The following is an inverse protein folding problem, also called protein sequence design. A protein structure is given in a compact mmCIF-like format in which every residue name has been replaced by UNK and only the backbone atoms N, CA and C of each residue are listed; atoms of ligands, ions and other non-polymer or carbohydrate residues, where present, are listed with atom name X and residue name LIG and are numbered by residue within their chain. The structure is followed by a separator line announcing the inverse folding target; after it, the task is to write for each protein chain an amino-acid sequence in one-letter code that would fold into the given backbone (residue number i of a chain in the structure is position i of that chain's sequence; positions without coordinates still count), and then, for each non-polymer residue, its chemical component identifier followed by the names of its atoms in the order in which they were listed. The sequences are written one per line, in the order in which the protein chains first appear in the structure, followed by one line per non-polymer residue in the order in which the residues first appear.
data_IF_187744666631
#
_entry.id   IF_187744666631
#
_cell.length_a   1.000
_cell.length_b   1.000
_cell.length_c   1.000
_cell.angle_alpha   90.00
_cell.angle_beta   90.00
_cell.angle_gamma   90.00
#
_symmetry.space_group_name_H-M   'P 1'
#
loop_
_entity.id
_entity.type
_entity.pdbx_description
1 polymer ?
#
# COMPACT_ATOMS: atom_id res chain seq x y z
N UNK A 1 -85.33 16.14 -20.25
CA UNK A 1 -85.36 15.45 -18.76
C UNK A 1 -84.57 14.59 -18.53
N UNK A 2 -83.40 13.87 -17.55
CA UNK A 2 -82.06 15.42 -16.62
C UNK A 2 -80.83 14.98 -17.75
N UNK A 3 -80.02 14.62 -17.24
CA UNK A 3 -78.96 15.42 -16.57
C UNK A 3 -77.59 15.89 -17.07
N UNK A 4 -77.22 16.35 -15.94
CA UNK A 4 -75.66 16.95 -16.57
C UNK A 4 -74.76 16.09 -15.41
N UNK A 5 -73.27 16.14 -16.37
CA UNK A 5 -72.20 16.08 -15.69
C UNK A 5 -71.66 15.20 -15.01
N UNK A 6 -69.85 14.78 -14.43
CA UNK A 6 -68.94 15.49 -15.38
C UNK A 6 -67.96 14.12 -14.99
N UNK A 7 -66.58 14.88 -15.59
CA UNK A 7 -64.88 14.34 -15.46
C UNK A 7 -64.84 13.19 -14.30
N UNK A 8 -63.93 12.08 -14.86
CA UNK A 8 -63.22 11.43 -13.98
C UNK A 8 -61.73 11.78 -14.31
N UNK A 9 -61.29 11.87 -13.16
CA UNK A 9 -59.81 12.70 -13.18
C UNK A 9 -58.58 11.05 -13.30
N UNK A 10 -57.50 11.90 -13.89
CA UNK A 10 -56.42 10.97 -14.24
C UNK A 10 -55.76 11.03 -12.91
N UNK A 11 -55.60 9.99 -11.84
CA UNK A 11 -55.44 9.96 -10.94
C UNK A 11 -53.13 9.56 -10.72
N UNK A 12 -52.70 10.70 -10.64
CA UNK A 12 -51.73 11.02 -10.29
C UNK A 12 -50.98 9.63 -9.62
N UNK A 13 -50.34 8.61 -9.87
CA UNK A 13 -49.71 7.74 -8.88
C UNK A 13 -48.23 8.36 -8.39
N UNK A 14 -48.42 9.04 -7.31
CA UNK A 14 -47.01 9.80 -6.53
C UNK A 14 -46.60 8.48 -6.07
N UNK A 15 -45.20 8.24 -6.66
CA UNK A 15 -44.00 7.71 -6.61
C UNK A 15 -43.74 8.05 -5.03
N UNK A 16 -44.20 7.32 -4.04
CA UNK A 16 -43.29 7.61 -2.62
C UNK A 16 -42.20 7.78 -2.87
N UNK A 17 -41.33 8.72 -2.98
CA UNK A 17 -39.79 8.38 -2.99
C UNK A 17 -39.38 8.70 -0.96
N UNK A 18 -38.91 7.61 -0.88
CA UNK A 18 -38.28 7.53 0.63
C UNK A 18 -37.43 8.83 1.10
N UNK A 19 -37.75 9.58 1.51
CA UNK A 19 -37.10 10.76 1.73
C UNK A 19 -36.00 10.08 2.80
N UNK A 20 -34.61 9.56 2.40
CA UNK A 20 -33.63 8.88 3.84
C UNK A 20 -33.38 10.02 4.41
N UNK A 21 -33.95 9.58 5.81
CA UNK A 21 -33.33 10.70 6.98
C UNK A 21 -32.33 11.71 6.93
N UNK A 22 -33.21 12.52 6.42
CA UNK A 22 -31.56 13.67 5.99
C UNK A 22 -31.47 14.65 7.27
N UNK A 23 -30.54 14.23 7.89
CA UNK A 23 -30.33 15.48 9.49
C UNK A 23 -29.74 16.47 8.80
N UNK A 24 -30.26 17.70 8.97
CA UNK A 24 -29.64 19.01 8.29
C UNK A 24 -28.04 19.30 8.90
N UNK A 25 -27.60 19.06 7.80
CA UNK A 25 -25.90 19.31 8.24
C UNK A 25 -25.64 20.50 8.42
N UNK A 26 -25.49 21.33 9.41
CA UNK A 26 -25.38 22.71 9.46
C UNK A 26 -24.24 23.06 9.25
N UNK A 27 -23.75 23.73 8.14
CA UNK A 27 -22.34 23.87 7.44
C UNK A 27 -22.41 25.25 7.23
N UNK A 28 -20.76 25.46 8.61
CA UNK A 28 -20.49 26.68 8.62
C UNK A 28 -20.35 27.60 7.10
N UNK A 29 -20.63 29.01 6.82
CA UNK A 29 -20.79 29.61 5.71
C UNK A 29 -18.90 29.75 5.74
N UNK A 30 -18.24 29.38 6.99
CA UNK A 30 -16.56 29.53 6.74
C UNK A 30 -15.99 28.42 5.88
N UNK A 31 -17.50 27.04 6.34
CA UNK A 31 -16.72 25.80 5.93
C UNK A 31 -17.06 25.52 4.38
N UNK A 32 -18.06 25.81 4.20
CA UNK A 32 -18.67 25.95 2.56
C UNK A 32 -18.14 27.11 2.02
N UNK A 33 -17.45 28.24 2.06
CA UNK A 33 -16.39 28.80 1.17
C UNK A 33 -15.43 28.05 1.23
N UNK A 34 -14.63 27.63 1.97
CA UNK A 34 -13.08 27.20 2.07
C UNK A 34 -13.31 25.77 1.23
N UNK A 35 -14.56 25.04 1.27
CA UNK A 35 -14.80 23.54 0.30
C UNK A 35 -14.85 24.43 -1.10
N UNK A 36 -16.03 25.25 -1.39
CA UNK A 36 -15.76 25.73 -2.42
C UNK A 36 -14.27 26.42 -2.92
N UNK A 37 -13.50 27.19 -2.10
CA UNK A 37 -12.00 27.51 -2.40
C UNK A 37 -11.37 26.60 -2.96
N UNK A 38 -11.62 25.53 -2.06
CA UNK A 38 -10.49 24.31 -2.53
C UNK A 38 -10.91 23.19 -3.59
N UNK A 39 -12.15 23.52 -3.87
CA UNK A 39 -12.76 22.80 -5.10
C UNK A 39 -12.03 23.28 -6.66
N UNK A 40 -12.45 24.81 -6.71
CA UNK A 40 -11.69 25.77 -7.70
C UNK A 40 -10.56 25.29 -7.91
N UNK A 41 -9.72 25.72 -6.61
CA UNK A 41 -8.23 25.21 -6.73
C UNK A 41 -7.70 23.66 -7.34
N UNK A 42 -8.68 22.54 -6.90
CA UNK A 42 -8.35 21.63 -7.74
C UNK A 42 -8.96 21.70 -9.39
N UNK A 43 -10.02 22.04 -9.50
CA UNK A 43 -9.84 22.25 -10.93
C UNK A 43 -8.92 22.86 -11.67
N UNK A 44 -8.71 23.55 -11.25
CA UNK A 44 -6.89 24.34 -12.04
C UNK A 44 -6.05 23.61 -11.66
N UNK A 45 -5.48 23.05 -10.71
CA UNK A 45 -4.34 22.37 -10.41
C UNK A 45 -4.91 20.98 -9.81
N UNK A 46 -5.19 20.20 -10.66
CA UNK A 46 -5.29 18.78 -9.98
C UNK A 46 -4.19 17.95 -9.40
N UNK A 47 -3.34 18.23 -9.46
CA UNK A 47 -1.55 18.08 -8.99
C UNK A 47 -1.45 18.68 -7.74
N UNK A 48 -1.72 19.08 -6.91
CA UNK A 48 -1.57 19.88 -5.71
C UNK A 48 -2.12 18.87 -4.58
N UNK A 49 -1.03 18.23 -3.97
CA UNK A 49 -1.57 17.23 -2.80
C UNK A 49 -1.88 17.50 -1.21
N UNK A 50 -1.20 19.24 -1.00
CA UNK A 50 -1.77 19.71 0.16
C UNK A 50 -3.01 20.16 -0.29
N UNK A 51 -3.37 20.80 -1.01
CA UNK A 51 -4.74 21.17 -1.73
C UNK A 51 -6.03 20.09 -1.54
N UNK A 52 -5.02 18.83 -1.87
CA UNK A 52 -6.22 17.53 -2.17
C UNK A 52 -6.53 17.03 -0.27
N UNK A 53 -5.36 17.10 0.74
CA UNK A 53 -5.12 16.71 2.04
C UNK A 53 -6.20 18.01 2.72
N UNK A 54 -5.98 19.97 2.90
CA UNK A 54 -6.61 20.34 2.98
C UNK A 54 -8.06 20.28 3.04
N UNK A 55 -8.64 19.74 1.13
CA UNK A 55 -10.14 19.59 0.81
C UNK A 55 -10.44 18.25 1.65
N UNK A 56 -9.88 17.65 1.72
CA UNK A 56 -10.36 16.06 2.65
C UNK A 56 -10.51 16.46 4.17
N UNK A 57 -9.95 17.45 5.07
CA UNK A 57 -9.79 17.71 5.98
C UNK A 57 -11.48 18.62 6.17
N UNK A 58 -11.56 19.37 5.71
CA UNK A 58 -12.80 20.19 4.97
C UNK A 58 -13.83 19.60 5.46
N UNK A 59 -13.59 18.49 4.52
CA UNK A 59 -14.94 18.21 3.93
C UNK A 59 -15.68 16.71 4.97
N UNK A 60 -14.24 16.01 5.61
CA UNK A 60 -14.36 15.33 6.65
C UNK A 60 -14.85 16.31 8.19
N UNK A 61 -14.44 17.10 8.41
CA UNK A 61 -15.11 18.32 9.38
C UNK A 61 -16.54 18.71 9.33
N UNK A 62 -16.91 18.24 8.41
CA UNK A 62 -18.92 19.15 7.96
C UNK A 62 -18.90 17.64 7.24
N UNK A 63 -18.66 16.39 8.05
CA UNK A 63 -19.54 14.82 7.80
C UNK A 63 -20.47 14.44 6.50
N UNK A 64 -19.91 15.26 5.55
CA UNK A 64 -19.90 15.01 3.95
C UNK A 64 -19.68 13.95 3.26
N UNK A 65 -20.01 12.99 4.03
CA UNK A 65 -20.10 11.67 3.63
C UNK A 65 -19.32 11.11 2.35
N UNK A 66 -19.99 11.27 1.48
CA UNK A 66 -20.50 11.07 -0.29
C UNK A 66 -19.33 11.97 -0.56
N UNK A 67 -19.42 13.30 -0.63
CA UNK A 67 -18.03 14.19 -1.24
C UNK A 67 -16.97 13.62 -0.42
N UNK A 68 -16.74 13.37 0.88
CA UNK A 68 -15.49 13.07 1.55
C UNK A 68 -14.56 11.34 0.80
N UNK A 69 -15.43 10.26 0.45
CA UNK A 69 -14.92 9.16 -0.28
C UNK A 69 -14.57 9.42 -1.69
N UNK A 70 -15.29 10.51 -2.60
CA UNK A 70 -15.26 11.07 -4.08
C UNK A 70 -14.05 11.56 -3.83
N UNK A 71 -13.70 12.98 -2.95
CA UNK A 71 -12.70 13.30 -2.71
C UNK A 71 -11.39 12.54 -1.96
N UNK A 72 -11.21 11.44 -1.48
CA UNK A 72 -10.03 10.51 -1.01
C UNK A 72 -9.89 9.40 -2.38
N UNK A 73 -11.01 9.50 -2.98
CA UNK A 73 -10.77 8.43 -4.30
C UNK A 73 -9.80 9.19 -5.23
N UNK A 74 -10.72 10.16 -5.13
CA UNK A 74 -9.48 11.42 -6.07
C UNK A 74 -8.37 11.30 -5.83
N UNK A 75 -7.86 11.73 -4.74
CA UNK A 75 -6.25 12.30 -3.88
C UNK A 75 -6.24 11.05 -4.45
N UNK A 76 -6.37 9.55 -3.81
CA UNK A 76 -6.00 8.71 -3.92
C UNK A 76 -5.94 7.65 -5.62
N UNK A 77 -6.82 8.02 -6.51
CA UNK A 77 -5.93 8.22 -8.44
C UNK A 77 -5.06 8.33 -8.53
N UNK A 78 -4.47 9.67 -7.67
CA UNK A 78 -3.45 10.90 -8.68
C UNK A 78 -2.02 10.46 -7.73
N UNK A 79 -2.50 10.13 -5.97
CA UNK A 79 -1.15 10.24 -5.14
C UNK A 79 -1.16 8.95 -4.72
N UNK A 80 -0.07 8.22 -4.52
CA UNK A 80 0.02 7.22 -2.88
C UNK A 80 -0.16 8.02 -1.89
N UNK A 81 -1.15 7.57 -1.05
CA UNK A 81 -1.36 8.13 0.43
C UNK A 81 -0.53 7.44 1.44
N UNK A 82 0.30 8.82 2.25
CA UNK A 82 0.98 8.37 3.20
C UNK A 82 -0.18 7.47 4.18
N UNK A 83 0.48 6.79 5.65
CA UNK A 83 0.22 6.34 6.49
C UNK A 83 -0.89 6.74 6.87
N UNK A 84 -0.68 8.13 7.53
CA UNK A 84 -1.84 9.61 8.30
C UNK A 84 -3.24 9.25 7.75
N UNK A 85 -2.79 9.67 6.34
CA UNK A 85 -4.32 9.49 5.58
C UNK A 85 -5.22 8.35 5.16
N UNK A 86 -4.46 6.72 4.65
CA UNK A 86 -5.14 6.19 4.79
C UNK A 86 -5.22 5.57 6.48
N UNK A 87 -4.78 5.57 7.24
CA UNK A 87 -5.21 5.13 8.86
C UNK A 87 -6.89 5.73 9.41
N UNK A 88 -7.00 7.29 9.04
CA UNK A 88 -8.13 7.95 8.89
C UNK A 88 -9.24 7.22 8.14
N UNK A 89 -8.48 7.13 6.94
CA UNK A 89 -9.88 6.69 6.39
C UNK A 89 -10.61 5.12 6.47
N UNK A 90 -9.18 4.32 6.82
CA UNK A 90 -10.00 3.04 6.99
C UNK A 90 -10.26 2.98 8.31
N UNK A 91 -10.24 3.99 9.15
CA UNK A 91 -10.80 4.13 10.89
C UNK A 91 -12.82 4.30 10.62
N UNK A 92 -12.94 5.47 9.55
CA UNK A 92 -14.09 5.98 8.97
C UNK A 92 -14.80 4.79 8.55
N UNK A 93 -13.86 4.22 7.71
CA UNK A 93 -14.66 3.12 6.88
C UNK A 93 -14.81 1.84 8.02
N UNK A 94 -14.34 1.69 8.70
CA UNK A 94 -14.50 0.69 9.43
C UNK A 94 -15.61 1.28 11.10
N UNK A 95 -15.95 2.36 10.34
CA UNK A 95 -17.23 2.80 11.69
C UNK A 95 -18.13 2.82 10.64
N UNK A 96 -18.37 3.22 9.26
CA UNK A 96 -19.45 3.21 8.38
C UNK A 96 -20.01 1.31 8.45
N UNK A 97 -18.84 0.96 8.38
CA UNK A 97 -19.44 -0.37 8.62
C UNK A 97 -20.26 -1.14 9.91
N UNK A 98 -19.54 -0.59 11.05
CA UNK A 98 -20.33 -0.83 12.44
C UNK A 98 -21.56 -0.28 12.75
N UNK A 99 -21.76 0.29 11.71
CA UNK A 99 -23.45 1.75 11.43
C UNK A 99 -24.55 1.01 10.52
N UNK A 100 -23.34 -0.36 9.92
CA UNK A 100 -24.33 -0.81 8.68
C UNK A 100 -24.34 0.36 7.47
N UNK A 101 -23.67 0.94 7.26
CA UNK A 101 -23.67 1.88 5.82
C UNK A 101 -22.19 1.54 5.01
N UNK A 102 -21.58 0.65 5.41
CA UNK A 102 -20.55 -0.17 4.31
C UNK A 102 -20.72 -1.50 4.47
N UNK A 103 -20.35 -2.25 3.70
CA UNK A 103 -20.23 -4.07 3.50
C UNK A 103 -19.24 -4.35 4.62
N UNK A 104 -18.76 -5.49 4.20
CA UNK A 104 -17.00 -5.82 4.83
C UNK A 104 -16.52 -6.13 4.03
N UNK A 105 -16.69 -6.43 2.29
CA UNK A 105 -16.12 -6.41 1.05
C UNK A 105 -15.97 -5.25 1.13
N UNK A 106 -16.37 -4.01 1.07
CA UNK A 106 -15.71 -2.48 0.74
C UNK A 106 -14.51 -2.37 1.24
N UNK A 107 -14.92 -2.62 3.11
CA UNK A 107 -13.34 -1.80 4.34
C UNK A 107 -12.32 -3.43 3.37
N UNK A 108 -12.97 -4.63 3.54
CA UNK A 108 -11.76 -4.77 3.00
C UNK A 108 -11.10 -5.13 1.74
N UNK A 109 -11.77 -4.62 0.65
CA UNK A 109 -11.01 -3.98 -0.60
C UNK A 109 -10.09 -2.80 -0.63
N UNK A 110 -10.21 -1.97 0.67
CA UNK A 110 -9.95 -0.61 0.95
C UNK A 110 -8.18 -0.87 1.57
N UNK A 111 -8.22 -1.81 2.70
CA UNK A 111 -7.29 -2.36 3.32
C UNK A 111 -6.37 -2.92 2.24
N UNK A 112 -6.87 -3.87 1.45
CA UNK A 112 -6.02 -4.44 0.27
C UNK A 112 -5.26 -3.04 -0.44
N UNK A 113 -5.89 -2.41 -0.84
CA UNK A 113 -5.52 -1.08 -1.25
C UNK A 113 -4.37 -0.60 -0.52
N UNK A 114 -4.60 -0.16 0.51
CA UNK A 114 -3.78 0.89 1.56
C UNK A 114 -2.43 -0.26 1.81
N UNK A 115 -2.49 -1.40 1.75
CA UNK A 115 -1.45 -2.25 1.80
C UNK A 115 -0.26 -2.37 0.83
N UNK A 116 -1.00 -1.50 -0.62
CA UNK A 116 -0.12 -1.71 -1.91
C UNK A 116 0.79 -0.11 -1.70
N UNK A 117 0.79 0.70 -1.02
CA UNK A 117 1.28 2.24 -1.58
C UNK A 117 2.93 2.07 -0.72
N UNK A 118 2.64 1.79 0.79
CA UNK A 118 3.51 1.60 1.28
C UNK A 118 3.92 0.86 2.04
N UNK A 119 5.09 0.08 2.62
CA UNK A 119 4.77 -0.91 3.92
C UNK A 119 4.74 0.11 5.66
N UNK A 120 3.79 -0.02 5.56
CA UNK A 120 3.13 0.53 7.05
C UNK A 120 3.04 -0.72 8.03
N UNK A 121 3.29 -1.00 9.43
CA UNK A 121 3.06 -2.18 9.96
C UNK A 121 1.15 -1.55 11.09
N UNK A 122 1.20 0.03 10.80
CA UNK A 122 -0.19 -0.42 12.02
C UNK A 122 -1.19 -0.26 10.79
N UNK A 123 -1.34 -0.14 9.10
CA UNK A 123 -2.21 -0.55 8.23
C UNK A 123 -2.52 -1.97 8.52
N UNK A 124 -1.17 -3.04 8.44
CA UNK A 124 -1.49 -4.30 8.65
C UNK A 124 -2.15 -4.61 9.90
N UNK A 125 -1.85 -3.92 10.82
CA UNK A 125 -2.56 -4.37 11.91
C UNK A 125 -3.69 -3.83 12.44
N UNK A 126 -4.09 -2.65 11.63
CA UNK A 126 -5.61 -1.99 11.10
C UNK A 126 -6.43 -3.25 10.11
N UNK A 127 -6.20 -3.57 9.21
CA UNK A 127 -6.73 -4.86 8.85
C UNK A 127 -6.58 -6.29 9.07
N UNK A 128 -5.89 -6.89 9.78
CA UNK A 128 -6.07 -7.89 10.58
C UNK A 128 -6.59 -7.80 11.94
N UNK A 129 -7.22 -6.51 12.53
CA UNK A 129 -8.02 -6.26 13.56
C UNK A 129 -9.08 -6.26 12.99
N UNK A 130 -9.39 -5.82 11.67
CA UNK A 130 -11.41 -5.85 10.94
C UNK A 130 -11.26 -7.01 10.71
N UNK A 131 -10.70 -7.80 9.89
CA UNK A 131 -10.52 -9.28 9.33
C UNK A 131 -10.64 -10.49 10.55
N UNK A 132 -10.16 -10.44 11.26
CA UNK A 132 -10.38 -11.40 12.48
C UNK A 132 -11.78 -10.88 13.34
N UNK A 133 -12.43 -9.52 12.97
CA UNK A 133 -13.75 -9.57 13.68
C UNK A 133 -14.85 -10.45 13.24
N UNK A 134 -15.77 -10.64 14.14
CA UNK A 134 -16.93 -11.61 14.22
C UNK A 134 -16.26 -13.25 13.44
N UNK A 135 -15.35 -13.56 13.69
CA UNK A 135 -14.93 -14.66 13.64
C UNK A 135 -14.83 -15.73 14.43
N UNK A 136 -15.49 -16.59 14.64
CA UNK A 136 -15.96 -17.87 15.46
C UNK A 136 -15.27 -18.91 15.22
N UNK A 137 -14.95 -19.42 16.21
CA UNK A 137 -13.74 -21.11 16.44
C UNK A 137 -14.26 -21.93 15.73
N UNK A 138 -15.20 -21.87 15.22
CA UNK A 138 -15.65 -23.11 14.38
C UNK A 138 -15.99 -22.76 12.65
N UNK A 139 -15.38 -21.79 12.11
CA UNK A 139 -15.54 -21.30 10.89
C UNK A 139 -14.28 -21.33 10.26
N UNK A 140 -13.78 -22.83 9.55
CA UNK A 140 -12.79 -23.48 8.97
C UNK A 140 -12.43 -22.80 7.86
N UNK A 141 -13.24 -21.67 7.26
CA UNK A 141 -13.25 -21.28 5.82
C UNK A 141 -12.77 -19.84 6.27
N UNK A 142 -13.51 -19.13 7.02
CA UNK A 142 -13.15 -18.12 7.29
C UNK A 142 -11.72 -17.97 8.26
N UNK A 143 -11.58 -19.21 9.20
CA UNK A 143 -10.00 -18.38 10.51
C UNK A 143 -8.91 -18.82 9.10
N UNK A 144 -9.38 -19.85 7.83
CA UNK A 144 -8.13 -19.75 7.02
C UNK A 144 -8.08 -18.74 6.14
N UNK A 145 -8.83 -17.86 5.84
CA UNK A 145 -8.68 -16.65 5.05
C UNK A 145 -7.77 -16.04 6.13
N UNK A 146 -7.94 -16.10 7.15
CA UNK A 146 -7.84 -14.58 8.44
C UNK A 146 -5.99 -14.84 8.58
N UNK A 147 -6.22 -16.55 8.21
CA UNK A 147 -4.93 -17.07 8.32
C UNK A 147 -3.74 -16.44 6.84
N UNK A 148 -4.02 -16.51 5.98
CA UNK A 148 -3.45 -16.05 4.99
C UNK A 148 -3.31 -14.50 4.72
N UNK A 149 -4.23 -13.76 5.43
CA UNK A 149 -3.51 -12.59 5.74
C UNK A 149 -2.93 -12.19 6.45
N UNK A 150 -2.60 -12.59 8.04
CA UNK A 150 -1.59 -13.34 8.57
C UNK A 150 -0.10 -13.53 7.93
N UNK A 151 -0.21 -14.27 7.03
CA UNK A 151 1.20 -14.77 6.93
C UNK A 151 1.67 -13.96 5.07
N UNK A 152 0.72 -13.16 4.56
CA UNK A 152 1.12 -12.09 3.85
C UNK A 152 1.65 -10.60 4.86
N UNK A 153 0.64 -10.37 5.79
CA UNK A 153 1.54 -9.54 6.52
C UNK A 153 2.84 -9.78 7.28
N UNK A 154 2.86 -11.02 7.62
CA UNK A 154 3.93 -11.80 7.86
C UNK A 154 4.92 -11.73 7.10
N UNK A 155 4.77 -11.95 5.54
CA UNK A 155 5.88 -11.82 4.68
C UNK A 155 6.46 -10.49 4.07
N UNK A 156 5.70 -9.08 4.69
CA UNK A 156 5.98 -7.66 4.18
C UNK A 156 6.49 -7.24 5.57
N UNK A 157 6.52 -7.30 6.55
CA UNK A 157 6.32 -7.11 7.81
C UNK A 157 7.50 -7.88 8.83
N UNK A 158 7.75 -9.12 9.16
CA UNK A 158 8.31 -9.74 9.76
C UNK A 158 9.88 -9.64 9.69
N UNK A 159 10.18 -9.13 9.28
CA UNK A 159 11.85 -8.68 9.19
C UNK A 159 11.77 -6.98 9.63
N UNK A 160 10.99 -6.30 9.80
CA UNK A 160 10.75 -5.15 10.51
C UNK A 160 11.34 -5.06 11.79
N UNK A 161 12.95 -4.19 11.89
CA UNK A 161 13.28 -4.62 13.44
C UNK A 161 12.72 -4.42 14.25
N UNK A 162 12.18 -3.18 14.56
CA UNK A 162 11.47 -2.38 15.55
C UNK A 162 10.08 -2.93 15.67
N UNK A 163 9.43 -2.68 14.78
CA UNK A 163 7.53 -2.93 14.51
C UNK A 163 7.80 -4.57 14.33
N UNK A 164 7.77 -4.96 13.68
CA UNK A 164 7.34 -6.24 13.10
C UNK A 164 7.08 -7.82 13.85
N UNK A 165 7.36 -7.59 15.33
CA UNK A 165 6.95 -7.93 16.18
C UNK A 165 5.80 -7.73 16.24
N UNK A 166 5.29 -6.99 16.39
CA UNK A 166 3.69 -6.44 17.04
C UNK A 166 2.48 -7.26 15.65
N UNK A 167 3.01 -7.55 14.75
CA UNK A 167 1.96 -8.66 13.59
C UNK A 167 2.30 -9.77 14.38
N UNK A 168 3.56 -10.17 14.65
CA UNK A 168 3.72 -11.69 15.39
C UNK A 168 2.74 -11.94 16.40
N UNK A 169 2.88 -11.09 17.39
CA UNK A 169 2.05 -10.80 18.72
C UNK A 169 0.72 -11.06 18.14
N UNK A 170 -0.07 -10.13 17.20
CA UNK A 170 -1.35 -10.10 17.15
C UNK A 170 -1.73 -11.33 16.58
N UNK A 171 -1.12 -12.43 15.64
CA UNK A 171 -0.96 -13.48 15.30
C UNK A 171 -1.13 -15.03 16.64
N UNK A 172 0.09 -14.30 17.02
CA UNK A 172 -0.12 -15.33 18.45
C UNK A 172 -1.76 -15.08 19.09
N UNK A 173 -2.03 -14.00 19.32
CA UNK A 173 -3.32 -13.76 19.94
C UNK A 173 -4.28 -14.03 19.21
N UNK A 174 -4.77 -13.78 17.76
CA UNK A 174 -5.73 -14.67 17.07
C UNK A 174 -5.34 -15.86 17.94
N UNK A 175 -4.40 -16.73 17.24
CA UNK A 175 -4.52 -18.48 17.19
C UNK A 175 -4.89 -18.65 19.20
N UNK A 176 -4.24 -18.07 19.48
CA UNK A 176 -4.57 -18.18 21.13
C UNK A 176 -6.22 -18.34 21.47
N UNK A 177 -6.47 -17.24 20.53
CA UNK A 177 -8.46 -16.75 21.26
C UNK A 177 -9.35 -17.80 20.50
N UNK A 178 -8.64 -18.68 19.40
CA UNK A 178 -9.87 -19.86 18.75
C UNK A 178 -10.05 -20.72 19.54
N UNK A 179 -8.66 -21.00 20.56
CA UNK A 179 -8.38 -22.38 21.59
C UNK A 179 -9.33 -21.72 23.11
N UNK A 180 -9.09 -20.69 23.08
CA UNK A 180 -9.91 -20.19 24.18
C UNK A 180 -11.30 -20.82 24.39
N UNK A 181 -11.28 -21.37 25.86
CA UNK A 181 -12.54 -22.44 26.04
C UNK A 181 -13.92 -21.02 26.26
N UNK A 182 -15.29 -20.76 25.50
CA UNK A 182 -15.64 -20.08 25.33
C UNK A 182 -16.91 -19.89 26.70
N UNK A 183 -16.93 -20.94 27.55
CA UNK A 183 -17.59 -20.62 29.57
C UNK A 183 -16.52 -20.92 30.54
N UNK A 184 -16.96 -20.83 31.78
CA UNK A 184 -16.44 -20.62 32.90
C UNK A 184 -15.99 -22.08 33.30
N UNK A 185 -16.23 -22.90 32.66
CA UNK A 185 -16.92 -24.12 33.38
C UNK A 185 -16.32 -25.24 32.91
N UNK A 186 -14.63 -25.24 33.28
CA UNK A 186 -13.91 -26.28 34.15
C UNK A 186 -12.80 -26.17 34.30
N UNK A 187 -12.06 -26.76 35.19
CA UNK A 187 -11.18 -26.66 36.06
C UNK A 187 -10.00 -26.63 35.46
N UNK A 188 -8.93 -25.91 36.34
CA UNK A 188 -7.45 -25.09 35.68
C UNK A 188 -6.37 -26.29 35.53
N UNK A 189 -6.93 -27.08 34.29
CA UNK A 189 -5.85 -27.81 34.10
C UNK A 189 -5.04 -26.52 32.68
N UNK A 190 -3.51 -26.35 33.28
CA UNK A 190 -2.96 -25.31 33.04
C UNK A 190 -3.09 -25.09 31.32
N UNK A 191 -3.19 -24.22 30.73
CA UNK A 191 -3.48 -23.74 29.17
C UNK A 191 -2.49 -24.19 28.17
N UNK A 192 -2.23 -25.62 28.00
CA UNK A 192 -1.23 -26.08 27.02
C UNK A 192 -1.45 -25.16 25.57
N UNK A 193 -0.02 -24.05 25.52
CA UNK A 193 0.27 -23.45 24.53
C UNK A 193 -0.11 -24.37 23.48
N UNK A 194 -1.20 -24.23 21.74
CA UNK A 194 -1.32 -24.80 20.89
C UNK A 194 0.23 -24.81 20.49
N UNK A 195 0.45 -26.01 19.61
CA UNK A 195 1.27 -26.29 19.43
C UNK A 195 1.09 -25.32 17.55
N UNK A 196 0.33 -24.35 17.30
CA UNK A 196 0.63 -23.50 16.61
C UNK A 196 1.15 -22.38 16.76
N UNK A 197 0.57 -21.67 17.89
CA UNK A 197 1.02 -20.85 18.97
C UNK A 197 2.76 -21.01 19.28
N UNK A 198 3.34 -22.10 19.83
CA UNK A 198 4.40 -22.65 19.64
C UNK A 198 5.28 -22.52 18.41
N UNK A 199 4.78 -22.94 17.33
CA UNK A 199 4.90 -22.66 16.17
C UNK A 199 5.57 -21.17 15.54
N UNK A 200 4.78 -20.37 15.93
CA UNK A 200 4.80 -19.14 15.90
C UNK A 200 5.79 -18.36 16.43
N UNK A 201 6.00 -19.07 17.92
CA UNK A 201 7.25 -18.36 18.60
C UNK A 201 8.09 -19.03 17.92
N UNK A 202 8.92 -19.63 17.69
CA UNK A 202 9.83 -20.90 17.00
C UNK A 202 10.06 -20.11 15.70
N UNK A 203 9.22 -19.15 14.75
CA UNK A 203 9.37 -18.91 13.71
C UNK A 203 10.06 -17.29 14.01
N UNK A 204 9.55 -16.68 15.44
CA UNK A 204 10.21 -15.09 15.26
C UNK A 204 11.29 -15.15 16.06
N UNK A 205 11.55 -15.79 16.79
CA UNK A 205 12.69 -16.22 17.32
C UNK A 205 14.04 -16.81 16.95
N UNK A 206 14.03 -17.02 15.41
CA UNK A 206 14.76 -17.18 14.30
C UNK A 206 14.83 -15.91 13.66
N UNK A 207 14.42 -14.57 14.01
CA UNK A 207 13.90 -13.47 13.03
C UNK A 207 14.92 -12.75 13.93
N UNK A 208 16.29 -11.80 13.56
CA UNK A 208 16.53 -10.63 14.16
C UNK A 208 16.01 -9.24 14.18
N UNK A 209 15.06 -8.98 15.65
CA UNK A 209 13.91 -8.24 15.77
C UNK A 209 14.47 -7.39 17.06
N UNK A 210 14.16 -6.54 17.53
CA UNK A 210 14.67 -5.48 18.76
C UNK A 210 14.22 -5.95 19.91
N UNK A 211 12.68 -6.82 19.97
CA UNK A 211 12.18 -7.02 21.24
C UNK A 211 12.58 -8.95 21.04
N UNK A 212 13.94 -9.43 21.19
CA UNK A 212 13.81 -10.53 20.83
C UNK A 212 14.28 -11.67 22.07
N UNK A 213 14.73 -10.73 23.08
CA UNK A 213 14.92 -11.03 24.41
C UNK A 213 13.56 -11.39 25.27
N UNK A 214 12.48 -10.70 25.24
CA UNK A 214 11.69 -10.85 25.95
C UNK A 214 10.32 -11.60 25.24
N UNK A 215 10.43 -11.99 23.90
CA UNK A 215 9.93 -13.25 22.77
C UNK A 215 10.26 -14.35 23.49
N UNK A 216 11.41 -14.55 23.68
CA UNK A 216 12.15 -15.68 23.98
C UNK A 216 11.28 -15.78 25.42
N UNK A 217 11.07 -14.93 26.68
CA UNK A 217 10.78 -15.28 27.97
C UNK A 217 8.87 -15.15 27.85
N UNK A 218 8.17 -14.68 26.68
CA UNK A 218 6.93 -15.09 26.25
C UNK A 218 7.16 -16.45 25.87
N UNK A 219 7.82 -17.02 25.14
CA UNK A 219 7.53 -18.05 25.02
C UNK A 219 7.96 -19.39 25.54
N UNK A 220 8.70 -18.97 26.79
CA UNK A 220 9.16 -20.16 27.80
C UNK A 220 8.07 -20.27 28.95
N UNK A 221 7.30 -19.22 29.04
CA UNK A 221 5.98 -18.67 29.75
C UNK A 221 4.88 -19.78 29.51
N UNK A 222 4.52 -19.58 27.51
CA UNK A 222 4.26 -20.58 27.22
C UNK A 222 4.50 -21.75 26.73
N UNK A 223 4.91 -22.39 27.72
CA UNK A 223 4.91 -23.47 27.20
C UNK A 223 6.35 -24.13 26.66
N UNK A 224 7.14 -23.55 26.33
CA UNK A 224 8.23 -23.38 25.28
C UNK A 224 9.95 -24.29 25.92
N UNK A 225 9.86 -24.48 27.65
CA UNK A 225 10.51 -24.97 28.36
C UNK A 225 10.30 -26.25 28.49
N UNK A 226 9.44 -27.21 27.68
CA UNK A 226 8.83 -28.22 27.64
C UNK A 226 8.86 -28.99 25.99
N UNK A 227 9.35 -27.78 25.39
CA UNK A 227 8.68 -28.11 23.81
C UNK A 227 10.30 -29.41 23.21
N UNK A 228 9.84 -30.40 22.81
CA UNK A 228 11.08 -30.80 22.12
C UNK A 228 11.95 -30.62 21.24
N UNK A 229 11.84 -29.26 20.74
CA UNK A 229 12.44 -28.54 20.21
C UNK A 229 13.86 -27.65 20.16
N UNK A 230 13.09 -27.07 21.60
CA UNK A 230 13.89 -26.25 22.57
C UNK A 230 15.15 -26.28 22.23
N UNK A 231 16.07 -26.93 21.75
CA UNK A 231 17.51 -27.07 21.38
C UNK A 231 17.98 -26.00 20.73
N UNK A 232 17.00 -26.72 19.54
CA UNK A 232 17.14 -25.70 18.17
C UNK A 232 16.55 -24.40 18.18
N UNK A 233 15.47 -24.05 18.71
CA UNK A 233 14.60 -22.83 19.39
C UNK A 233 16.00 -21.67 19.56
N UNK A 234 16.84 -22.95 20.78
CA UNK A 234 17.55 -21.56 21.38
C UNK A 234 19.13 -21.13 20.70
N UNK A 235 19.52 -22.41 19.94
CA UNK A 235 20.29 -22.17 18.62
C UNK A 235 20.02 -20.99 17.47
N UNK A 236 18.87 -20.78 17.29
CA UNK A 236 18.45 -20.12 16.47
C UNK A 236 18.38 -18.58 16.83
N UNK A 237 17.74 -18.87 18.19
CA UNK A 237 17.96 -17.34 18.68
C UNK A 237 19.08 -16.45 19.16
N UNK A 238 19.81 -17.88 19.40
CA UNK A 238 21.19 -16.74 19.52
C UNK A 238 21.85 -16.53 18.45
N UNK A 239 21.45 -17.26 17.17
CA UNK A 239 21.61 -17.02 16.29
C UNK A 239 21.28 -15.37 15.71
N UNK A 240 20.16 -15.65 15.82
CA UNK A 240 19.57 -13.99 15.56
C UNK A 240 19.66 -12.97 16.16
N UNK A 241 19.82 -12.82 17.68
CA UNK A 241 20.39 -11.95 18.81
C UNK A 241 21.98 -11.68 18.43
N UNK A 242 22.90 -12.98 17.67
CA UNK A 242 24.18 -11.96 17.50
C UNK A 242 23.85 -10.86 15.99
N UNK A 243 22.96 -11.44 14.97
CA UNK A 243 22.66 -11.01 13.57
C UNK A 243 21.67 -9.67 13.92
N UNK A 244 21.13 -9.34 15.48
CA UNK A 244 20.72 -8.50 15.60
C UNK A 244 21.45 -7.38 16.25
N UNK A 245 22.48 -7.84 16.97
CA UNK A 245 23.68 -7.06 17.19
C UNK A 245 24.25 -6.26 16.46
N UNK A 246 24.64 -7.02 14.99
CA UNK A 246 25.50 -6.21 14.04
C UNK A 246 24.45 -5.28 13.54
N UNK A 247 23.21 -4.98 13.89
CA UNK A 247 22.37 -3.97 13.07
C UNK A 247 21.99 -2.87 14.30
N UNK A 248 21.89 -3.68 15.57
CA UNK A 248 21.72 -2.04 16.58
C UNK A 248 22.53 -0.84 16.22
N UNK A 249 23.64 -0.31 15.67
CA UNK A 249 24.00 0.65 15.76
C UNK A 249 23.46 1.45 14.57
N UNK A 250 22.62 0.81 13.93
CA UNK A 250 22.03 1.06 12.07
C UNK A 250 21.17 1.90 12.40
N UNK A 251 20.11 0.16 13.13
CA UNK A 251 18.70 0.98 14.04
C UNK A 251 18.51 2.06 14.91
N UNK A 252 19.98 2.28 15.83
CA UNK A 252 19.73 3.35 16.53
C UNK A 252 20.32 5.27 15.64
N UNK A 253 20.94 4.80 14.56
CA UNK A 253 21.55 6.06 13.61
C UNK A 253 19.77 6.54 12.83
N UNK A 254 18.75 5.35 12.40
CA UNK A 254 17.79 6.02 12.15
C UNK A 254 16.74 6.15 12.80
N UNK A 255 16.77 5.93 14.12
CA UNK A 255 15.87 6.25 15.04
C UNK A 255 14.44 5.29 15.45
N UNK A 256 13.40 6.47 15.90
CA UNK A 256 12.12 5.82 15.81
C UNK A 256 11.35 6.11 14.69
N UNK A 257 10.47 5.57 14.57
CA UNK A 257 9.26 6.11 13.52
C UNK A 257 8.74 7.53 13.35
N UNK A 258 8.44 7.86 12.94
CA UNK A 258 7.88 9.48 13.13
C UNK A 258 9.22 10.77 12.84
N UNK A 259 10.18 10.18 13.19
CA UNK A 259 11.84 11.25 12.97
C UNK A 259 11.86 11.92 11.28
N UNK A 260 11.77 13.27 11.46
CA UNK A 260 11.80 14.27 10.65
C UNK A 260 12.12 13.55 9.46
N UNK A 261 11.78 13.74 8.09
CA UNK A 261 12.58 13.10 6.78
C UNK A 261 13.99 14.01 6.61
N UNK A 262 14.78 13.87 7.57
CA UNK A 262 16.13 15.02 6.44
C UNK A 262 17.10 13.91 6.39
N UNK A 263 18.47 14.83 5.49
CA UNK A 263 19.63 14.31 5.40
C UNK A 263 20.28 13.33 6.46
N UNK A 264 20.44 13.23 7.47
CA UNK A 264 20.85 12.76 8.36
C UNK A 264 19.95 11.10 8.20
N UNK A 265 18.98 11.34 8.40
CA UNK A 265 17.61 10.16 8.53
C UNK A 265 18.06 9.18 6.87
N UNK A 266 18.01 9.65 5.97
CA UNK A 266 18.17 9.35 4.45
C UNK A 266 20.11 8.67 4.85
N UNK A 267 20.98 9.77 4.86
CA UNK A 267 22.60 9.08 5.18
C UNK A 267 22.41 7.52 6.24
N UNK A 268 21.26 8.10 6.98
CA UNK A 268 21.44 6.15 8.09
C UNK A 268 20.66 5.33 7.17
N UNK A 269 19.97 5.29 6.50
CA UNK A 269 19.28 4.56 5.75
C UNK A 269 20.42 3.56 4.51
N UNK A 270 20.95 4.62 3.79
CA UNK A 270 21.50 4.53 3.15
C UNK A 270 23.08 3.53 3.66
N UNK A 271 23.84 3.98 4.62
CA UNK A 271 24.76 3.57 5.27
C UNK A 271 24.24 1.97 5.70
N UNK A 272 22.79 1.69 6.18
CA UNK A 272 22.46 0.58 6.83
C UNK A 272 22.50 -0.36 5.57
N UNK A 273 21.76 0.19 4.21
CA UNK A 273 21.31 -0.41 2.88
C UNK A 273 22.52 -1.46 2.19
N UNK A 274 23.96 0.01 2.40
CA UNK A 274 25.16 -0.99 1.96
C UNK A 274 25.87 -1.76 3.33
N UNK A 275 25.44 -2.24 4.18
CA UNK A 275 26.00 -2.86 5.10
C UNK A 275 24.80 -4.78 4.76
N UNK A 276 23.65 -3.97 4.74
CA UNK A 276 22.99 -5.53 4.08
C UNK A 276 23.41 -5.99 2.94
N UNK A 277 23.52 -5.42 1.73
CA UNK A 277 24.15 -5.55 0.67
C UNK A 277 25.51 -6.59 0.78
N UNK A 278 26.28 -6.31 1.64
CA UNK A 278 27.54 -6.54 2.08
C UNK A 278 27.40 -7.93 2.49
N UNK A 279 26.20 -8.24 3.48
CA UNK A 279 25.92 -9.29 3.98
C UNK A 279 25.53 -10.22 3.44
N UNK A 280 24.51 -9.41 2.01
CA UNK A 280 24.10 -10.59 0.85
C UNK A 280 22.35 -10.89 1.70
N UNK A 281 21.63 -10.38 2.23
CA UNK A 281 20.34 -10.85 2.57
C UNK A 281 19.72 -9.68 1.92
N UNK A 282 19.03 -10.67 0.53
CA UNK A 282 18.01 -9.95 -0.17
C UNK A 282 16.90 -9.60 0.41
N UNK A 283 16.45 -10.27 1.68
CA UNK A 283 14.88 -9.73 1.50
C UNK A 283 15.06 -8.37 2.85
N UNK A 284 16.10 -8.56 4.28
CA UNK A 284 16.38 -7.40 4.69
C UNK A 284 16.44 -6.33 3.44
N UNK A 285 17.52 -6.55 2.54
CA UNK A 285 17.70 -5.40 1.15
C UNK A 285 16.46 -5.07 0.92
N UNK A 286 15.50 -6.00 0.76
CA UNK A 286 14.04 -5.43 0.62
C UNK A 286 13.21 -4.81 1.55
N UNK A 287 13.17 -5.11 2.66
CA UNK A 287 12.84 -4.53 4.31
C UNK A 287 13.41 -2.99 4.17
N UNK A 288 14.27 -2.78 3.80
CA UNK A 288 15.18 -1.46 4.07
C UNK A 288 14.50 -0.78 2.96
N UNK A 289 14.82 -1.25 1.67
CA UNK A 289 14.21 -0.41 1.06
C UNK A 289 12.49 0.14 0.94
N UNK A 290 11.78 -0.75 0.80
CA UNK A 290 10.45 -0.47 1.89
C UNK A 290 10.45 0.93 3.18
N UNK A 291 10.95 0.10 4.24
CA UNK A 291 11.32 1.11 5.05
C UNK A 291 11.33 2.71 4.71
N UNK A 292 12.66 2.74 3.85
CA UNK A 292 13.05 4.36 3.11
C UNK A 292 12.40 4.65 2.49
N UNK A 293 11.63 3.82 1.48
CA UNK A 293 10.90 4.81 0.69
C UNK A 293 9.20 4.93 1.22
N UNK A 294 8.81 4.66 2.25
CA UNK A 294 7.98 5.23 3.21
C UNK A 294 8.04 6.11 3.51
N UNK A 295 9.43 6.74 4.20
CA UNK A 295 9.68 8.24 4.65
C UNK A 295 10.30 9.13 3.51
N UNK A 296 11.04 8.69 2.65
CA UNK A 296 11.56 9.20 1.11
C UNK A 296 11.21 9.21 0.15
N UNK A 297 9.49 9.14 -0.23
CA UNK A 297 8.90 8.49 -1.36
C UNK A 297 9.02 9.30 -2.74
N UNK A 298 9.67 10.84 -2.55
CA UNK A 298 9.52 11.61 -3.90
C UNK A 298 11.13 11.61 -4.41
N UNK A 299 11.55 10.79 -3.59
CA UNK A 299 13.33 10.34 -3.88
C UNK A 299 13.76 9.40 -5.25
N UNK A 300 13.53 9.97 -6.28
CA UNK A 300 13.53 8.78 -7.46
C UNK A 300 14.76 8.20 -7.16
N UNK A 301 15.84 8.92 -7.13
CA UNK A 301 17.45 7.29 -7.30
C UNK A 301 16.95 6.47 -6.35
N UNK A 302 16.21 6.22 -5.21
CA UNK A 302 16.11 5.03 -4.07
C UNK A 302 15.36 4.25 -4.99
N UNK A 303 14.05 4.52 -5.96
CA UNK A 303 13.24 3.90 -6.75
C UNK A 303 13.96 3.27 -7.66
N UNK A 304 15.12 3.78 -8.17
CA UNK A 304 15.96 3.24 -9.27
C UNK A 304 16.61 2.33 -8.57
N UNK A 305 17.18 2.44 -7.59
CA UNK A 305 18.73 1.90 -6.87
C UNK A 305 17.54 0.21 -7.07
N UNK A 306 16.17 0.78 -6.10
CA UNK A 306 15.13 -0.51 -5.55
C UNK A 306 15.25 -1.15 -6.53
N UNK A 307 14.34 -0.64 -7.59
CA UNK A 307 14.06 -1.80 -8.92
C UNK A 307 15.49 -2.23 -9.72
N UNK A 308 16.12 -1.69 -10.01
CA UNK A 308 17.78 -1.73 -9.96
C UNK A 308 17.93 -3.05 -9.44
N UNK A 309 17.98 -3.10 -8.03
CA UNK A 309 18.13 -4.42 -6.83
C UNK A 309 17.45 -5.66 -7.55
N UNK A 310 16.25 -5.15 -7.37
CA UNK A 310 15.35 -6.55 -7.86
C UNK A 310 15.54 -7.22 -8.99
N UNK A 311 15.58 -5.94 -10.22
CA UNK A 311 15.99 -7.17 -11.29
C UNK A 311 17.21 -7.42 -11.18
N UNK A 312 18.44 -7.12 -10.57
CA UNK A 312 19.81 -7.70 -10.49
C UNK A 312 19.72 -9.06 -10.00
N UNK A 313 19.04 -9.44 -8.60
CA UNK A 313 19.11 -10.27 -7.86
C UNK A 313 18.33 -10.88 -7.71
N UNK A 314 16.86 -10.56 -7.93
CA UNK A 314 15.87 -12.00 -7.86
C UNK A 314 14.99 -12.27 -9.48
N UNK A 315 15.54 -11.80 -10.75
CA UNK A 315 14.92 -12.32 -11.48
C UNK A 315 14.90 -13.34 -11.88
N UNK A 316 15.72 -14.55 -10.81
CA UNK A 316 16.02 -16.23 -11.11
C UNK A 316 14.31 -16.65 -10.67
N UNK A 317 14.10 -16.27 -9.87
CA UNK A 317 12.49 -16.90 -10.06
C UNK A 317 11.24 -15.99 -10.15
N UNK A 318 10.20 -17.06 -10.88
CA UNK A 318 9.32 -16.19 -11.92
C UNK A 318 7.89 -15.27 -11.10
N UNK A 319 7.82 -15.57 -9.33
CA UNK A 319 6.96 -14.84 -9.26
C UNK A 319 7.79 -13.40 -8.43
N UNK A 320 8.52 -12.54 -8.97
CA UNK A 320 9.35 -11.55 -8.85
C UNK A 320 9.12 -10.84 -9.95
N UNK A 321 8.14 -10.95 -10.88
CA UNK A 321 7.95 -10.26 -11.86
C UNK A 321 6.70 -9.54 -11.64
N UNK A 322 5.88 -10.06 -10.67
CA UNK A 322 5.11 -9.00 -10.03
C UNK A 322 5.68 -7.74 -9.35
N UNK A 323 7.05 -8.88 -8.32
CA UNK A 323 7.45 -7.70 -7.26
C UNK A 323 7.73 -6.11 -8.12
N UNK A 324 8.85 -6.27 -9.47
CA UNK A 324 9.21 -5.29 -10.17
C UNK A 324 8.36 -4.93 -11.11
N UNK A 325 7.45 -5.67 -11.60
CA UNK A 325 5.86 -4.36 -12.08
C UNK A 325 5.37 -3.40 -10.71
N UNK A 326 5.19 -4.31 -10.01
CA UNK A 326 4.67 -3.37 -8.52
C UNK A 326 5.27 -2.38 -8.38
N UNK A 327 6.57 -2.45 -7.78
CA UNK A 327 7.85 -1.58 -7.66
C UNK A 327 7.84 -0.76 -8.68
N UNK A 328 7.83 -0.71 -9.64
CA UNK A 328 7.98 0.43 -10.62
C UNK A 328 6.89 0.84 -11.16
N UNK A 329 4.94 -0.07 -10.58
CA UNK A 329 3.92 1.34 -10.82
C UNK A 329 4.46 2.20 -9.86
N UNK A 330 4.64 2.14 -8.60
CA UNK A 330 5.26 2.68 -6.99
C UNK A 330 5.78 3.69 -7.25
N UNK A 331 6.61 3.67 -8.12
CA UNK A 331 7.86 4.66 -8.97
C UNK A 331 7.34 5.61 -9.00
N UNK A 332 6.63 5.04 -10.48
CA UNK A 332 6.23 6.30 -11.53
C UNK A 332 4.70 7.46 -10.72
N UNK A 333 4.02 6.89 -10.05
CA UNK A 333 2.93 7.30 -9.29
C UNK A 333 3.91 8.24 -8.38
N UNK A 334 4.90 7.91 -7.65
CA UNK A 334 6.02 8.87 -6.91
C UNK A 334 6.79 9.65 -7.57
N UNK A 335 7.14 9.63 -8.68
CA UNK A 335 8.01 10.46 -9.35
C UNK A 335 8.35 10.80 -10.90
N UNK A 336 6.35 10.48 -10.97
CA UNK A 336 6.45 10.64 -13.01
C UNK A 336 7.31 11.42 -13.73
N UNK A 337 7.81 12.65 -12.90
CA UNK A 337 8.95 13.28 -13.95
C UNK A 337 9.98 12.33 -14.25
N UNK A 338 10.35 11.35 -13.97
CA UNK A 338 11.59 10.50 -13.77
C UNK A 338 11.28 9.63 -15.51
N UNK A 339 11.73 10.02 -16.55
CA UNK A 339 11.23 9.12 -17.64
C UNK A 339 12.02 7.70 -17.60
N UNK A 340 13.19 7.89 -17.37
CA UNK A 340 13.90 6.57 -17.02
C UNK A 340 13.06 5.54 -15.68
N UNK A 341 11.91 6.04 -14.88
CA UNK A 341 10.72 5.02 -14.33
C UNK A 341 10.21 4.64 -15.14
N UNK A 342 9.37 5.56 -16.15
CA UNK A 342 8.50 4.78 -17.39
C UNK A 342 8.88 3.98 -18.07
N UNK A 343 10.42 4.12 -18.67
CA UNK A 343 10.92 3.38 -19.66
C UNK A 343 11.49 1.88 -19.15
N UNK A 344 12.00 1.91 -18.27
CA UNK A 344 11.80 0.51 -17.34
C UNK A 344 10.29 0.29 -16.87
N UNK A 345 9.86 0.28 -16.62
CA UNK A 345 8.16 0.09 -15.91
C UNK A 345 7.84 -0.54 -17.52
N UNK A 346 7.93 -0.22 -18.63
CA UNK A 346 7.16 -0.93 -19.91
C UNK A 346 7.72 -2.34 -20.43
N UNK A 347 9.27 -1.73 -20.55
CA UNK A 347 9.94 -2.82 -20.69
C UNK A 347 9.94 -4.48 -19.22
N UNK A 348 9.85 -3.99 -17.81
CA UNK A 348 9.33 -4.51 -17.12
C UNK A 348 7.91 -5.08 -17.39
N UNK A 349 6.81 -4.63 -17.45
CA UNK A 349 5.83 -5.59 -18.32
C UNK A 349 6.15 -6.12 -19.44
N UNK A 350 6.81 -5.69 -20.31
CA UNK A 350 7.15 -7.03 -21.81
C UNK A 350 7.56 -7.72 -21.33
N UNK A 351 8.95 -7.97 -19.83
CA UNK A 351 9.38 -8.99 -20.00
C UNK A 351 8.14 -9.57 -18.88
N UNK A 352 7.34 -9.93 -18.49
CA UNK A 352 6.48 -10.07 -17.16
C UNK A 352 5.23 -10.74 -18.14
N UNK A 353 5.35 -10.42 -19.59
CA UNK A 353 4.46 -10.79 -20.64
C UNK A 353 3.02 -10.31 -20.96
N UNK A 354 2.83 -8.78 -20.03
CA UNK A 354 1.89 -7.71 -20.03
C UNK A 354 1.06 -8.12 -21.95
N UNK A 355 -0.19 -7.71 -21.49
CA UNK A 355 -1.02 -7.52 -22.90
C UNK A 355 -0.83 -6.19 -23.80
N UNK A 356 -0.92 -5.79 -24.76
CA UNK A 356 -0.72 -4.67 -25.97
C UNK A 356 -1.54 -3.59 -25.10
N UNK A 357 -2.49 -3.45 -25.12
CA UNK A 357 -3.48 -2.55 -23.70
C UNK A 357 -2.86 -2.27 -22.33
N UNK A 358 -2.41 -3.20 -21.75
CA UNK A 358 -1.91 -2.55 -20.75
C UNK A 358 -0.30 -1.65 -20.51
N UNK A 359 0.42 -1.93 -21.63
CA UNK A 359 1.60 -1.89 -22.02
C UNK A 359 1.32 -0.11 -22.80
N UNK A 360 0.48 0.28 -23.81
CA UNK A 360 -0.27 1.36 -24.42
C UNK A 360 -0.88 2.01 -23.06
N UNK A 361 -1.42 1.58 -21.82
CA UNK A 361 -1.95 2.71 -21.09
C UNK A 361 -0.78 3.10 -20.21
N UNK A 362 0.39 1.97 -19.72
CA UNK A 362 1.05 3.09 -19.37
C UNK A 362 2.25 3.74 -19.67
N UNK A 363 2.10 3.71 -21.55
CA UNK A 363 3.08 4.82 -22.47
C UNK A 363 2.14 5.64 -22.57
N UNK A 364 0.50 5.86 -22.85
CA UNK A 364 0.09 6.90 -22.00
C UNK A 364 0.46 7.90 -20.91
N UNK A 365 0.64 7.07 -20.14
CA UNK A 365 0.34 7.63 -18.67
C UNK A 365 1.63 8.24 -18.88
N UNK A 366 2.81 7.44 -19.33
CA UNK A 366 3.99 8.49 -19.40
C UNK A 366 4.12 9.49 -20.15
N UNK A 367 3.41 9.70 -21.62
CA UNK A 367 3.53 10.89 -21.71
C UNK A 367 2.36 11.75 -21.76
N UNK A 368 1.67 11.48 -20.51
CA UNK A 368 0.69 12.61 -20.13
C UNK A 368 1.48 13.62 -18.81
N UNK A 369 2.62 12.50 -18.13
CA UNK A 369 3.17 12.86 -16.98
C UNK A 369 4.30 13.95 -17.62
N UNK A 370 4.49 14.90 -17.00
CA UNK A 370 5.79 15.99 -16.78
C UNK A 370 7.11 15.62 -16.70
N UNK A 371 7.75 14.63 -17.64
CA UNK A 371 8.90 14.42 -17.99
C UNK A 371 9.71 15.30 -18.81
N UNK A 372 10.81 15.92 -17.84
CA UNK A 372 11.35 17.67 -18.72
C UNK A 372 11.96 17.33 -19.16
N UNK A 373 12.97 16.25 -19.57
CA UNK A 373 13.85 15.61 -20.71
C UNK A 373 13.45 15.01 -21.80
N UNK A 374 13.77 15.41 -23.00
CA UNK A 374 13.61 14.78 -24.21
C UNK A 374 13.70 13.72 -24.35
N UNK A 375 15.11 13.51 -23.99
CA UNK A 375 15.78 12.26 -24.28
C UNK A 375 15.19 11.17 -23.50
N UNK A 376 14.35 11.08 -22.45
CA UNK A 376 14.08 10.77 -21.71
C UNK A 376 12.50 10.20 -22.07
N UNK A 377 11.65 11.17 -22.46
CA UNK A 377 10.56 10.43 -23.55
C UNK A 377 10.75 10.13 -24.84
N UNK A 378 11.72 9.93 -25.24
CA UNK A 378 12.23 9.23 -26.18
C UNK A 378 12.41 7.93 -25.86
N UNK A 379 13.05 7.92 -24.92
CA UNK A 379 14.08 6.19 -24.09
C UNK A 379 12.35 5.64 -24.23
N UNK A 380 11.13 5.94 -23.43
CA UNK A 380 9.91 5.82 -23.38
C UNK A 380 9.27 4.97 -24.61
N UNK A 381 9.56 6.29 -25.52
CA UNK A 381 8.85 5.87 -26.96
C UNK A 381 9.49 4.72 -27.32
N UNK A 382 11.25 4.82 -27.59
CA UNK A 382 11.76 3.78 -28.07
C UNK A 382 11.54 1.91 -27.16
N UNK A 383 11.18 1.85 -25.85
CA UNK A 383 11.07 1.04 -24.99
C UNK A 383 9.16 0.61 -25.34
N UNK A 384 8.41 1.24 -25.56
CA UNK A 384 6.97 0.77 -26.50
C UNK A 384 7.03 0.05 -27.83
N UNK A 385 8.21 0.93 -28.76
CA UNK A 385 8.03 0.61 -30.06
C UNK A 385 9.21 -1.04 -30.39
N UNK A 386 9.93 -1.19 -29.23
CA UNK A 386 10.31 -2.27 -29.17
C UNK A 386 9.19 -3.37 -29.22
N UNK A 387 8.12 -3.62 -28.51
CA UNK A 387 7.33 -4.22 -28.58
C UNK A 387 6.73 -4.47 -30.01
N UNK A 388 5.89 -3.69 -31.29
CA UNK A 388 5.53 -3.91 -32.62
C UNK A 388 7.06 -4.75 -32.89
N UNK A 389 8.17 -4.00 -32.38
CA UNK A 389 9.68 -4.68 -33.65
C UNK A 389 9.39 -6.20 -33.50
N UNK A 390 9.75 -5.92 -31.87
CA UNK A 390 9.27 -7.95 -31.56
C UNK A 390 8.01 -8.45 -31.91
N UNK A 391 7.19 -7.96 -32.68
CA UNK A 391 6.24 -8.73 -33.08
C UNK A 391 6.34 -9.24 -34.36
N UNK A 392 7.00 -7.73 -35.12
CA UNK A 392 7.01 -7.82 -36.39
C UNK A 392 5.52 -7.21 -37.28
N UNK A 393 5.04 -5.90 -36.25
CA UNK A 393 4.27 -5.48 -36.54
C UNK A 393 4.70 -4.05 -37.22
N UNK A 394 5.39 -3.88 -38.53
CA UNK A 394 6.22 -2.66 -38.99
C UNK A 394 5.22 -1.57 -39.32
N UNK A 395 3.85 -1.59 -39.62
CA UNK A 395 2.74 -0.86 -39.96
C UNK A 395 2.66 0.09 -38.58
N UNK A 396 1.82 -0.66 -37.47
CA UNK A 396 1.75 -0.25 -36.05
C UNK A 396 2.99 0.75 -35.42
N UNK A 397 4.35 0.53 -35.67
CA UNK A 397 5.78 0.89 -35.33
C UNK A 397 5.62 1.85 -36.17
N UNK A 398 5.57 1.67 -37.62
CA UNK A 398 5.61 3.21 -37.99
C UNK A 398 4.57 4.17 -37.66
N UNK A 399 3.14 4.15 -37.30
CA UNK A 399 2.26 4.90 -37.16
C UNK A 399 2.81 5.32 -35.89
N UNK A 400 3.16 4.54 -34.99
CA UNK A 400 3.72 5.19 -33.32
C UNK A 400 4.66 5.97 -33.76
N UNK A 401 5.94 5.66 -34.32
CA UNK A 401 7.20 6.96 -34.36
C UNK A 401 6.31 8.42 -34.70
N UNK A 402 5.80 8.25 -35.96
CA UNK A 402 5.19 9.21 -36.45
C UNK A 402 3.91 10.39 -35.40
N UNK A 403 3.28 9.37 -34.40
CA UNK A 403 2.33 10.38 -33.52
C UNK A 403 3.79 10.53 -32.98
N UNK A 404 4.74 9.77 -32.30
CA UNK A 404 5.45 10.00 -30.75
C UNK A 404 7.01 11.36 -31.36
N UNK A 405 7.02 11.88 -32.84
CA UNK A 405 7.40 12.75 -33.23
C UNK A 405 6.65 13.95 -33.03
N UNK A 406 5.59 13.64 -33.76
CA UNK A 406 4.54 14.78 -33.17
C UNK A 406 4.64 15.28 -31.99
N UNK A 407 4.30 14.82 -30.93
CA UNK A 407 4.51 14.68 -29.50
C UNK A 407 5.51 15.74 -28.94
N UNK A 408 6.48 15.08 -29.33
CA UNK A 408 7.55 15.63 -28.63
C UNK A 408 7.79 16.95 -29.21
N UNK A 409 7.90 17.20 -31.33
CA UNK A 409 7.46 18.25 -31.66
C UNK A 409 7.08 19.73 -31.08
N UNK A 410 5.82 18.85 -30.66
CA UNK A 410 4.37 19.95 -29.65
C UNK A 410 5.12 20.08 -28.36
N UNK A 411 5.19 19.17 -27.38
CA UNK A 411 5.87 19.62 -26.40
C UNK A 411 7.25 19.80 -25.90
N UNK A 412 8.18 20.23 -26.71
CA UNK A 412 9.53 20.72 -26.80
C UNK A 412 9.80 21.73 -27.55
N UNK A 413 9.09 22.41 -27.95
CA UNK A 413 8.61 23.42 -28.86
C UNK A 413 9.57 24.72 -28.31
N UNK A 414 10.46 25.30 -28.66
CA UNK A 414 11.48 26.13 -28.36
C UNK A 414 12.77 25.47 -28.26
N UNK A 415 13.06 24.29 -27.57
CA UNK A 415 14.18 23.93 -27.46
C UNK A 415 15.60 22.99 -28.44
N UNK A 416 14.77 23.59 -29.63
CA UNK A 416 15.43 23.31 -30.86
C UNK A 416 16.53 24.35 -31.36
N UNK A 417 15.83 25.88 -30.79
CA UNK A 417 16.37 27.15 -31.68
C UNK A 417 17.81 27.19 -30.61
N UNK A 418 17.46 26.91 -29.29
CA UNK A 418 18.86 26.86 -28.20
C UNK A 418 20.13 26.20 -28.51
N UNK A 419 19.92 25.28 -29.38
CA UNK A 419 20.62 24.31 -29.68
C UNK A 419 21.77 24.36 -30.77
N UNK A 420 21.58 25.54 -31.39
CA UNK A 420 22.02 26.18 -32.61
C UNK A 420 22.86 27.68 -32.46
N UNK A 421 22.43 28.34 -31.10
CA UNK A 421 23.15 29.49 -30.64
C UNK A 421 24.13 29.40 -29.53
#
# INVERSE_FOLDING_TARGET
MPNDEPMAEASSSQSDSEESDGGEIDISEQDASAIMTAEAALESNPYDYEGHANYISHVRRCGLQAKLKDAREAMHSLFPLGEGIWLEWLKDEVAAFESGSATREDVTRLHELAVQDYLSVNIWLSYLAFISSGVQSGDSAAISEVRDVFERALTATSLHFSQGARVWAAYRQFEARLVAPQEETSTASAQQPTEKVLALFRRQLAVPHAHSGATLAEWEHAGGAEDPRRKEVLAAHEAAMRSAGEREPFEAAIGEEGAAADIQLLGGYMSYLEFEKKKGDLARCQCLYERVLAVFPVTHFLWLQYCSFLESRLLRQQDVNRLITSAYARATRNCPWVGQLWERRIRALHRAGAAEGELAAVYGEALAAHVPVREDVVQVVLAYAHYFKCKKELSQLQSLLTEAEKHLETRFQGELDHSLA
#
